data_IF_544814255444
#
_entry.id   IF_544814255444
#
_cell.length_a   1.000
_cell.length_b   1.000
_cell.length_c   1.000
_cell.angle_alpha   90.00
_cell.angle_beta   90.00
_cell.angle_gamma   90.00
#
_symmetry.space_group_name_H-M   'P 1'
#
loop_
_entity.id
_entity.type
_entity.pdbx_description
1 polymer ?
#
# COMPACT_ATOMS: atom_id res chain seq x y z
N UNK A 1 32.65 51.27 19.62
CA UNK A 1 32.33 50.84 21.06
C UNK A 1 31.60 49.30 20.17
N UNK A 2 31.80 48.33 20.96
CA UNK A 2 31.47 46.88 20.30
C UNK A 2 30.42 46.92 19.90
N UNK A 3 29.50 46.04 19.17
CA UNK A 3 28.41 45.39 19.47
C UNK A 3 28.51 44.43 19.00
N UNK A 4 27.68 43.68 20.22
CA UNK A 4 28.00 41.91 20.37
C UNK A 4 27.05 41.18 19.86
N UNK A 5 27.70 40.37 19.27
CA UNK A 5 26.88 39.06 18.34
C UNK A 5 26.75 37.84 19.11
N UNK A 6 24.83 38.01 18.96
CA UNK A 6 24.49 37.05 20.13
C UNK A 6 24.18 36.05 18.86
N UNK A 7 25.11 35.07 19.15
CA UNK A 7 24.75 33.63 18.43
C UNK A 7 23.79 32.57 18.86
N UNK A 8 22.67 32.82 18.38
CA UNK A 8 21.51 31.77 18.64
C UNK A 8 22.13 30.65 18.33
N UNK A 9 22.72 29.63 18.87
CA UNK A 9 22.98 28.22 18.56
C UNK A 9 21.74 27.46 18.89
N UNK A 10 20.27 27.13 17.85
CA UNK A 10 19.42 26.59 17.77
C UNK A 10 19.87 25.56 17.73
N UNK A 11 19.71 24.47 19.37
CA UNK A 11 19.78 23.23 19.58
C UNK A 11 18.63 22.23 19.19
N UNK A 12 18.61 21.73 17.67
CA UNK A 12 17.41 21.49 17.20
C UNK A 12 17.34 19.65 17.70
N UNK A 13 16.37 19.53 18.76
CA UNK A 13 16.75 18.23 19.30
C UNK A 13 16.71 17.36 18.40
N UNK A 14 17.28 16.51 18.02
CA UNK A 14 17.73 15.30 17.10
C UNK A 14 16.28 14.41 17.88
N UNK A 15 15.45 14.09 16.67
CA UNK A 15 14.62 12.68 16.26
C UNK A 15 14.54 12.39 15.47
N UNK A 16 15.73 11.83 15.19
CA UNK A 16 15.89 10.46 14.13
C UNK A 16 14.78 10.09 14.05
N UNK A 17 13.62 10.10 14.42
CA UNK A 17 12.35 9.05 14.70
C UNK A 17 12.60 8.35 13.36
N UNK A 18 13.10 7.41 13.62
CA UNK A 18 13.20 6.38 12.30
C UNK A 18 12.12 6.06 11.95
N UNK A 19 11.28 7.18 11.23
CA UNK A 19 9.83 6.88 10.63
C UNK A 19 9.95 5.48 10.28
N UNK A 20 8.91 4.71 11.20
CA UNK A 20 8.97 2.92 10.64
C UNK A 20 8.23 3.25 9.04
N UNK A 21 8.94 2.54 8.33
CA UNK A 21 8.66 3.10 6.39
C UNK A 21 7.40 2.27 6.31
N UNK A 22 6.88 1.90 7.10
CA UNK A 22 6.06 0.74 7.20
C UNK A 22 4.57 1.15 7.76
N UNK A 23 3.34 0.53 7.49
CA UNK A 23 2.29 0.70 7.97
C UNK A 23 2.24 0.02 9.37
N UNK A 24 2.03 0.86 10.08
CA UNK A 24 1.82 0.75 11.80
C UNK A 24 0.06 0.19 11.76
N UNK A 25 -0.01 -0.62 12.35
CA UNK A 25 -1.53 -0.98 12.87
C UNK A 25 -2.59 0.40 13.24
N UNK A 26 -1.46 1.43 13.79
CA UNK A 26 -2.46 2.80 13.91
C UNK A 26 -2.43 3.87 13.09
N UNK A 27 -1.55 3.82 11.74
CA UNK A 27 -2.13 4.48 10.73
C UNK A 27 -2.87 3.55 9.79
N UNK A 28 -2.96 4.63 8.63
CA UNK A 28 -3.86 4.12 7.40
C UNK A 28 -2.82 4.21 6.51
N UNK A 29 -3.21 3.05 4.98
CA UNK A 29 -1.64 3.33 4.36
C UNK A 29 -3.00 2.60 2.64
N UNK A 30 -2.25 2.72 1.56
CA UNK A 30 -2.61 2.31 0.52
C UNK A 30 -1.46 2.18 -0.58
N UNK A 31 -1.58 0.91 -0.90
CA UNK A 31 -0.49 0.05 -1.76
C UNK A 31 -1.72 -0.04 -3.36
N UNK A 32 -0.72 0.40 -4.19
CA UNK A 32 -1.81 0.40 -5.48
C UNK A 32 -0.71 -0.30 -6.70
N UNK A 33 -1.20 -0.88 -7.45
CA UNK A 33 -0.30 -2.12 -8.27
C UNK A 33 -0.99 -2.07 -9.40
N UNK A 34 -0.18 -1.84 -10.56
CA UNK A 34 -0.98 -2.14 -11.97
C UNK A 34 -0.11 -3.38 -12.38
N UNK A 35 -0.72 -3.96 -13.72
CA UNK A 35 -0.24 -5.44 -14.50
C UNK A 35 -0.91 -5.15 -16.11
N UNK A 36 0.12 -5.10 -17.01
CA UNK A 36 -0.65 -5.51 -18.54
C UNK A 36 -1.74 -6.32 -18.54
N UNK A 37 -2.41 -5.90 -19.46
CA UNK A 37 -3.85 -6.88 -20.10
C UNK A 37 -3.67 -7.26 -21.77
N UNK A 38 -4.28 -8.31 -21.89
CA UNK A 38 -4.61 -8.53 -23.51
C UNK A 38 -5.42 -7.43 -23.92
N UNK A 39 -5.22 -7.28 -25.24
CA UNK A 39 -5.63 -5.82 -25.64
C UNK A 39 -5.16 -4.51 -25.62
N UNK A 40 -4.01 -4.45 -24.72
CA UNK A 40 -3.45 -2.89 -24.52
C UNK A 40 -3.74 -2.42 -22.99
N UNK A 41 -5.29 -3.47 -22.31
CA UNK A 41 -5.47 -2.75 -21.30
C UNK A 41 -4.38 -3.01 -19.94
N UNK A 42 -4.56 -2.65 -19.21
CA UNK A 42 -4.21 -2.54 -17.78
C UNK A 42 -5.22 -3.65 -16.46
N UNK A 43 -4.99 -3.88 -15.99
CA UNK A 43 -5.45 -4.15 -14.84
C UNK A 43 -4.88 -3.60 -13.78
N UNK A 44 -5.83 -2.88 -12.81
CA UNK A 44 -5.40 -2.45 -11.55
C UNK A 44 -5.29 -2.38 -10.46
N UNK A 45 -5.39 -2.47 -8.81
CA UNK A 45 -4.98 -2.72 -8.23
C UNK A 45 -5.00 -1.76 -6.79
N UNK A 46 -5.37 -1.67 -5.92
CA UNK A 46 -5.42 -1.03 -4.85
C UNK A 46 -6.06 -1.32 -3.48
N UNK A 47 -4.95 -1.50 -2.37
CA UNK A 47 -5.21 -1.94 -1.12
C UNK A 47 -5.14 -0.69 -0.23
N UNK A 48 -6.45 -0.43 0.19
CA UNK A 48 -6.46 0.76 1.72
C UNK A 48 -6.69 -0.17 2.97
N UNK A 49 -5.44 0.40 3.91
CA UNK A 49 -5.80 -0.53 4.80
C UNK A 49 -6.14 0.53 5.91
N UNK A 50 -6.51 0.43 7.06
CA UNK A 50 -7.22 1.19 8.01
C UNK A 50 -6.85 0.57 9.30
N UNK A 51 -6.95 1.37 10.23
CA UNK A 51 -6.70 0.80 12.02
C UNK A 51 -7.65 -0.24 11.90
N UNK A 52 -7.60 -1.33 12.39
CA UNK A 52 -8.40 -2.26 12.99
C UNK A 52 -8.57 -2.60 14.15
N UNK A 53 -8.61 -4.17 15.08
CA UNK A 53 -8.47 -4.55 16.18
C UNK A 53 -7.36 -5.33 16.14
N UNK A 54 -6.70 -5.22 16.92
CA UNK A 54 -5.20 -6.35 17.54
C UNK A 54 -4.61 -6.89 16.83
N UNK A 55 -3.93 -5.79 16.29
CA UNK A 55 -2.67 -5.95 15.17
C UNK A 55 -3.42 -6.35 13.99
N UNK A 56 -3.98 -5.68 13.27
CA UNK A 56 -5.00 -6.23 12.16
C UNK A 56 -5.02 -4.45 11.31
N UNK A 57 -5.53 -4.63 10.12
CA UNK A 57 -6.20 -3.73 9.35
C UNK A 57 -7.60 -4.41 8.88
N UNK A 58 -8.03 -2.92 9.11
CA UNK A 58 -9.26 -2.89 7.81
C UNK A 58 -8.88 -3.10 6.55
N UNK A 59 -8.96 -3.57 5.52
CA UNK A 59 -9.38 -3.78 4.38
C UNK A 59 -9.84 -3.36 3.25
N UNK A 60 -10.28 -2.26 2.36
CA UNK A 60 -10.76 -2.45 1.01
C UNK A 60 -9.80 -2.76 0.03
N UNK A 61 -10.44 -3.52 -0.65
CA UNK A 61 -9.71 -3.84 -1.94
C UNK A 61 -10.50 -3.68 -2.91
N UNK A 62 -9.90 -2.88 -3.78
CA UNK A 62 -10.55 -2.66 -5.21
C UNK A 62 -9.97 -2.99 -5.97
N UNK A 63 -9.79 -3.67 -7.05
CA UNK A 63 -9.08 -3.89 -8.65
C UNK A 63 -10.03 -4.24 -9.71
N UNK A 64 -9.35 -3.96 -11.14
CA UNK A 64 -10.13 -4.02 -11.90
C UNK A 64 -9.28 -4.05 -13.59
N UNK A 65 -10.12 -4.07 -14.73
CA UNK A 65 -9.62 -3.46 -15.65
C UNK A 65 -9.61 -1.82 -16.55
N UNK A 66 -8.67 -1.35 -16.61
CA UNK A 66 -9.05 -0.06 -17.01
C UNK A 66 -7.95 -0.14 -18.71
N UNK A 67 -8.64 0.65 -19.71
CA UNK A 67 -8.17 1.42 -20.19
C UNK A 67 -6.71 2.66 -19.99
N UNK A 68 -5.42 2.19 -19.67
CA UNK A 68 -4.16 3.29 -19.79
C UNK A 68 -4.13 4.45 -19.94
N UNK A 69 -4.87 4.71 -21.78
CA UNK A 69 -4.98 5.65 -22.33
C UNK A 69 -5.99 6.87 -21.98
N UNK A 70 -6.93 6.10 -21.66
CA UNK A 70 -8.38 6.90 -21.43
C UNK A 70 -8.87 7.46 -19.29
N UNK A 71 -7.90 6.70 -18.80
CA UNK A 71 -8.32 6.62 -17.50
C UNK A 71 -9.74 5.30 -17.15
N UNK A 72 -10.22 4.97 -18.54
CA UNK A 72 -11.63 4.31 -18.29
C UNK A 72 -11.50 2.70 -18.03
N UNK A 73 -12.26 2.75 -16.37
CA UNK A 73 -12.04 1.67 -16.06
C UNK A 73 -13.70 0.72 -16.75
N UNK A 74 -13.33 -0.50 -17.40
CA UNK A 74 -13.61 -1.53 -17.88
C UNK A 74 -14.59 -2.58 -16.98
N UNK A 75 -14.02 -2.66 -16.21
CA UNK A 75 -14.51 -4.18 -15.30
C UNK A 75 -13.85 -3.31 -13.45
N UNK A 76 -14.86 -3.52 -12.82
CA UNK A 76 -14.42 -3.01 -11.54
C UNK A 76 -15.37 -3.95 -10.13
N UNK A 77 -13.77 -4.48 -9.26
CA UNK A 77 -14.39 -5.67 -8.56
C UNK A 77 -14.08 -4.84 -7.17
N UNK A 78 -14.78 -4.76 -6.31
CA UNK A 78 -14.67 -3.99 -4.50
C UNK A 78 -14.85 -5.10 -3.43
N UNK A 79 -14.00 -5.27 -2.45
CA UNK A 79 -14.42 -6.17 -1.36
C UNK A 79 -13.70 -5.86 -0.17
N UNK A 80 -13.86 -6.03 0.88
CA UNK A 80 -13.54 -5.56 2.22
C UNK A 80 -13.35 -7.41 3.12
N UNK A 81 -12.28 -6.79 4.12
CA UNK A 81 -11.85 -7.72 4.70
C UNK A 81 -10.71 -7.37 5.89
N UNK A 82 -9.67 -7.98 6.07
CA UNK A 82 -8.79 -8.01 7.03
C UNK A 82 -7.12 -8.03 6.53
N UNK A 83 -6.87 -7.37 6.96
CA UNK A 83 -4.97 -7.46 6.79
C UNK A 83 -4.30 -8.05 7.96
N UNK A 84 -2.84 -8.35 8.11
CA UNK A 84 -1.91 -8.32 9.12
C UNK A 84 -0.47 -8.74 8.58
N UNK A 85 0.36 -8.40 9.31
CA UNK A 85 1.94 -8.72 8.97
C UNK A 85 2.05 -10.03 8.64
N UNK A 86 2.90 -10.83 8.07
CA UNK A 86 3.33 -11.94 8.40
C UNK A 86 4.63 -12.20 9.29
N UNK A 87 5.24 -13.22 8.92
CA UNK A 87 6.36 -13.54 9.45
C UNK A 87 7.67 -13.03 8.27
N UNK A 88 7.84 -12.62 7.08
CA UNK A 88 8.15 -12.23 6.41
C UNK A 88 8.14 -10.74 6.40
N UNK A 89 9.04 -9.56 6.57
CA UNK A 89 8.93 -7.89 5.86
C UNK A 89 8.17 -8.26 4.64
N UNK A 90 6.66 -8.34 5.24
CA UNK A 90 5.77 -8.63 4.44
C UNK A 90 4.53 -7.99 5.05
N UNK A 91 3.15 -8.14 4.70
CA UNK A 91 1.39 -7.74 4.59
C UNK A 91 0.83 -8.21 3.46
N UNK A 92 -0.30 -8.84 3.98
CA UNK A 92 -0.57 -9.63 3.24
C UNK A 92 -2.94 -9.77 4.14
N UNK A 93 -3.55 -10.20 3.03
CA UNK A 93 -4.31 -9.91 3.65
C UNK A 93 -5.98 -11.38 2.70
N UNK A 94 -6.72 -11.03 3.48
CA UNK A 94 -8.33 -11.40 2.53
C UNK A 94 -9.37 -10.72 2.82
N UNK A 95 -9.95 -10.63 1.28
CA UNK A 95 -11.26 -10.09 1.40
C UNK A 95 -12.43 -10.69 0.44
N UNK A 96 -13.43 -10.12 0.34
CA UNK A 96 -15.19 -10.98 0.29
C UNK A 96 -15.67 -9.60 -0.30
N UNK A 97 -16.23 -10.24 -1.14
CA UNK A 97 -17.03 -9.16 -2.09
C UNK A 97 -18.45 -9.53 -2.14
N UNK A 98 -19.28 -8.71 -2.51
CA UNK A 98 -20.82 -8.84 -1.97
C UNK A 98 -21.87 -10.27 -2.88
N UNK A 99 -20.67 -10.17 -4.17
CA UNK A 99 -21.17 -11.44 -4.92
C UNK A 99 -20.78 -12.79 -4.24
N UNK A 100 -20.17 -13.21 -3.18
CA UNK A 100 -19.58 -14.79 -2.68
C UNK A 100 -18.18 -14.92 -3.28
N UNK A 101 -17.85 -14.11 -4.38
CA UNK A 101 -16.08 -14.77 -4.31
C UNK A 101 -15.28 -13.28 -3.24
N UNK A 102 -13.97 -14.12 -3.54
CA UNK A 102 -13.15 -14.24 -2.34
C UNK A 102 -11.60 -13.75 -3.00
N UNK A 103 -10.86 -13.23 -2.40
CA UNK A 103 -9.92 -13.22 -2.95
C UNK A 103 -8.24 -13.17 -1.79
N UNK A 104 -7.46 -12.54 -1.67
CA UNK A 104 -6.20 -12.76 -0.95
C UNK A 104 -4.72 -11.72 -1.81
N UNK A 105 -4.07 -11.21 -1.19
CA UNK A 105 -3.45 -10.00 -1.41
C UNK A 105 -1.73 -10.45 -0.46
N UNK A 106 -0.37 -10.47 -1.09
CA UNK A 106 0.37 -10.11 -0.46
C UNK A 106 1.56 -8.83 -1.29
N UNK A 107 2.14 -8.31 -0.25
CA UNK A 107 3.15 -7.03 -0.35
C UNK A 107 4.24 -7.66 0.48
N UNK A 108 5.49 -7.91 -0.41
CA UNK A 108 6.31 -7.80 0.26
C UNK A 108 7.36 -6.81 0.48
N UNK A 109 8.33 -6.41 1.12
CA UNK A 109 9.43 -5.56 0.78
C UNK A 109 10.89 -6.10 0.53
N UNK A 110 11.51 -5.13 -0.29
CA UNK A 110 12.46 -5.03 -0.74
C UNK A 110 13.53 -5.27 0.99
N UNK A 111 13.95 -6.22 1.21
CA UNK A 111 14.67 -5.76 2.51
C UNK A 111 15.86 -5.33 2.40
N UNK A 112 16.64 -5.47 1.10
CA UNK A 112 17.66 -4.94 0.98
C UNK A 112 17.69 -3.32 0.64
N UNK A 113 16.15 -2.40 0.18
CA UNK A 113 15.93 -1.27 -0.15
C UNK A 113 14.66 -1.27 0.63
N UNK A 114 14.60 -1.28 2.33
CA UNK A 114 13.09 -0.93 2.66
C UNK A 114 13.01 0.52 2.66
N UNK A 115 13.73 1.49 2.31
CA UNK A 115 13.03 2.55 1.63
C UNK A 115 12.04 2.65 0.34
N UNK A 116 12.80 1.79 -0.45
CA UNK A 116 12.08 1.09 -1.86
C UNK A 116 10.57 1.42 -1.80
N UNK A 117 9.36 2.34 -1.71
CA UNK A 117 8.26 2.65 -1.40
C UNK A 117 7.24 1.68 -2.96
N UNK A 118 8.49 1.07 -3.65
CA UNK A 118 7.77 0.45 -5.08
C UNK A 118 8.36 -0.75 -4.48
N UNK A 119 6.72 -1.90 -3.97
CA UNK A 119 6.89 -2.86 -3.40
C UNK A 119 6.21 -4.04 -4.20
N UNK A 120 7.28 -5.30 -4.16
CA UNK A 120 6.64 -6.06 -4.91
C UNK A 120 5.28 -6.77 -4.30
N UNK A 121 4.13 -7.18 -5.32
CA UNK A 121 2.90 -7.95 -4.38
C UNK A 121 2.49 -8.62 -5.63
N UNK A 122 0.91 -9.30 -5.24
CA UNK A 122 -0.22 -10.34 -5.64
C UNK A 122 -1.16 -9.94 -5.29
N UNK A 123 -2.54 -10.49 -6.11
CA UNK A 123 -3.55 -10.37 -5.73
C UNK A 123 -4.14 -11.73 -6.35
N UNK A 124 -4.44 -12.68 -6.10
CA UNK A 124 -5.20 -13.82 -6.13
C UNK A 124 -7.06 -14.48 -5.59
N UNK A 125 -7.27 -14.95 -6.46
CA UNK A 125 -9.01 -14.97 -6.63
C UNK A 125 -9.94 -14.56 -7.26
N UNK A 126 -9.23 -13.31 -7.67
CA UNK A 126 -10.25 -12.61 -8.81
C UNK A 126 -9.27 -12.04 -9.49
N UNK A 127 -10.47 -12.28 -11.21
CA UNK A 127 -9.52 -12.18 -12.08
C UNK A 127 -9.11 -11.06 -12.88
N UNK A 128 -10.21 -10.28 -12.27
CA UNK A 128 -9.92 -8.94 -12.70
C UNK A 128 -8.67 -8.09 -12.32
N UNK A 129 -8.13 -8.56 -10.77
CA UNK A 129 -7.31 -7.74 -10.23
C UNK A 129 -6.05 -8.52 -10.88
N UNK A 130 -4.66 -7.47 -10.29
CA UNK A 130 -3.54 -7.55 -10.72
C UNK A 130 -3.21 -8.86 -10.31
N UNK A 131 -2.54 -10.25 -11.57
CA UNK A 131 -1.90 -11.05 -10.56
C UNK A 131 -0.59 -11.44 -10.01
N UNK A 132 0.49 -10.45 -10.03
CA UNK A 132 1.75 -9.96 -9.47
C UNK A 132 2.09 -8.06 -10.29
N UNK A 133 2.91 -7.79 -9.04
CA UNK A 133 3.02 -6.27 -9.86
C UNK A 133 4.43 -5.56 -8.61
N UNK A 134 4.92 -4.56 -9.29
CA UNK A 134 5.07 -3.83 -8.68
C UNK A 134 4.81 -3.10 -8.24
N UNK A 135 3.85 -2.05 -7.34
CA UNK A 135 2.90 -1.28 -6.74
C UNK A 135 3.73 -0.11 -5.86
N UNK A 136 3.26 0.87 -5.90
CA UNK A 136 3.80 1.89 -4.86
C UNK A 136 3.21 2.00 -3.28
N UNK A 137 3.29 1.85 -2.35
CA UNK A 137 2.78 1.84 -1.20
C UNK A 137 2.66 3.48 -0.62
N UNK A 138 1.69 4.00 -0.01
CA UNK A 138 1.70 5.56 0.83
C UNK A 138 1.68 5.14 1.92
N UNK A 139 1.64 5.60 2.91
CA UNK A 139 1.22 6.57 4.25
C UNK A 139 0.14 7.20 4.01
N UNK A 140 -1.00 7.22 4.92
CA UNK A 140 -2.07 8.10 4.82
C UNK A 140 -2.11 9.63 5.24
N UNK A 141 -0.69 10.29 5.19
CA UNK A 141 -0.11 11.56 6.19
C UNK A 141 -0.50 12.56 5.46
#
# INVERSE_FOLDING_TARGET
MRVAILAFAVLVPGAALSAELWPGFDSGWRWAVTEPAPGGLQRYGYVDGEPGRSGRWRVRVECGLQDPRTGRVLRRAVGTGEGTRGASPGFGGRWDMPDGRCGSYIVTQDAKRPESLSLYGEMVGVDECPRRGVGALSSGD
#
